data_IF_007342348181
#
_entry.id   IF_007342348181
#
_cell.length_a   1.000
_cell.length_b   1.000
_cell.length_c   1.000
_cell.angle_alpha   90.00
_cell.angle_beta   90.00
_cell.angle_gamma   90.00
#
_symmetry.space_group_name_H-M   'P 1'
#
loop_
_entity.id
_entity.type
_entity.pdbx_description
1 polymer ?
#
# COMPACT_ATOMS: atom_id res chain seq x y z
N UNK A 1 89.30 15.48 -9.58
CA UNK A 1 88.80 14.56 -11.20
C UNK A 1 87.37 14.09 -10.52
N UNK A 2 86.68 14.90 -10.45
CA UNK A 2 85.11 14.44 -10.25
C UNK A 2 84.31 13.42 -11.24
N UNK A 3 84.08 11.88 -11.30
CA UNK A 3 83.49 11.16 -12.11
C UNK A 3 82.04 11.53 -12.42
N UNK A 4 82.01 12.07 -13.79
CA UNK A 4 80.43 12.64 -14.11
C UNK A 4 79.56 11.01 -14.56
N UNK A 5 78.53 10.92 -14.17
CA UNK A 5 77.25 10.15 -14.07
C UNK A 5 76.37 10.62 -14.34
N UNK A 6 76.52 10.03 -16.39
CA UNK A 6 75.64 10.13 -16.99
C UNK A 6 74.02 9.54 -16.73
N UNK A 7 73.15 9.84 -16.29
CA UNK A 7 71.36 9.20 -16.10
C UNK A 7 71.22 9.77 -17.88
N UNK A 8 70.76 8.42 -18.03
CA UNK A 8 69.91 7.84 -18.86
C UNK A 8 68.90 7.96 -18.43
N UNK A 9 67.74 8.60 -19.06
CA UNK A 9 66.43 8.54 -18.84
C UNK A 9 65.97 7.86 -20.11
N UNK A 10 65.44 6.76 -19.58
CA UNK A 10 64.37 5.82 -20.80
C UNK A 10 63.06 6.38 -21.24
N UNK A 11 63.65 6.68 -22.59
CA UNK A 11 62.18 7.52 -23.09
C UNK A 11 61.11 6.99 -23.06
N UNK A 12 60.42 7.52 -22.97
CA UNK A 12 58.42 7.16 -22.53
C UNK A 12 58.34 6.69 -24.14
N UNK A 13 57.76 5.70 -24.41
CA UNK A 13 56.98 5.32 -25.66
C UNK A 13 55.67 6.02 -25.36
N UNK A 14 55.61 6.74 -26.42
CA UNK A 14 54.22 7.14 -26.19
C UNK A 14 53.43 6.34 -26.50
N UNK A 15 52.69 5.75 -25.50
CA UNK A 15 51.32 5.08 -25.86
C UNK A 15 50.50 5.13 -27.43
N UNK A 16 50.27 5.01 -28.20
CA UNK A 16 49.92 4.78 -29.57
C UNK A 16 48.14 5.35 -29.49
N UNK A 17 47.95 6.76 -29.38
CA UNK A 17 46.38 7.14 -29.05
C UNK A 17 45.60 6.82 -30.39
N UNK A 18 45.02 5.53 -29.81
CA UNK A 18 43.76 4.87 -30.41
C UNK A 18 42.55 5.99 -30.71
N UNK A 19 42.55 6.82 -31.55
CA UNK A 19 41.51 7.50 -32.33
C UNK A 19 40.41 7.07 -33.09
N UNK A 20 39.61 6.18 -31.93
CA UNK A 20 38.17 5.73 -32.45
C UNK A 20 38.12 6.60 -33.29
N UNK A 21 37.27 6.47 -34.96
CA UNK A 21 36.57 7.35 -35.52
C UNK A 21 35.02 6.97 -34.81
N UNK A 22 34.79 8.63 -34.47
CA UNK A 22 33.26 8.53 -34.17
C UNK A 22 32.79 8.23 -35.12
N UNK A 23 31.85 7.49 -34.96
CA UNK A 23 30.71 6.69 -35.85
C UNK A 23 29.61 8.01 -35.77
N UNK A 24 29.28 7.70 -37.59
CA UNK A 24 27.90 8.77 -37.64
C UNK A 24 26.97 8.34 -36.52
N UNK A 25 26.73 9.04 -35.32
CA UNK A 25 25.70 8.99 -34.07
C UNK A 25 24.25 9.36 -34.98
N UNK A 26 24.41 10.43 -36.04
CA UNK A 26 22.96 10.28 -36.18
C UNK A 26 22.13 9.14 -36.64
N UNK A 27 22.58 8.39 -37.88
CA UNK A 27 21.88 7.61 -38.12
C UNK A 27 21.76 6.25 -37.45
N UNK A 28 23.11 5.76 -36.35
CA UNK A 28 23.31 4.59 -35.41
C UNK A 28 21.98 5.07 -34.38
N UNK A 29 21.99 6.53 -34.10
CA UNK A 29 20.80 6.80 -32.96
C UNK A 29 19.81 6.85 -33.24
N UNK A 30 19.15 6.90 -34.49
CA UNK A 30 17.83 7.11 -34.79
C UNK A 30 17.23 5.50 -35.45
N UNK A 31 18.14 4.71 -35.57
CA UNK A 31 17.78 3.06 -35.51
C UNK A 31 17.82 2.58 -34.08
N UNK A 32 18.62 3.02 -33.35
CA UNK A 32 18.39 2.35 -31.56
C UNK A 32 17.29 3.15 -30.79
N UNK A 33 16.76 4.38 -31.18
CA UNK A 33 15.59 5.28 -31.01
C UNK A 33 14.51 3.94 -31.64
N UNK A 34 14.45 4.15 -32.91
CA UNK A 34 13.23 2.92 -33.96
C UNK A 34 13.16 1.94 -33.05
N UNK A 35 14.21 1.11 -33.03
CA UNK A 35 13.91 -0.21 -32.40
C UNK A 35 13.56 -0.32 -30.92
N UNK A 36 13.92 0.29 -29.96
CA UNK A 36 13.40 0.74 -28.40
C UNK A 36 12.13 1.03 -28.23
N UNK A 37 11.42 1.83 -29.59
CA UNK A 37 9.86 2.30 -29.86
C UNK A 37 9.59 0.98 -30.51
N UNK A 38 9.88 -0.06 -31.04
CA UNK A 38 9.34 -1.08 -31.33
C UNK A 38 9.34 -1.95 -30.33
N UNK A 39 10.32 -2.10 -29.79
CA UNK A 39 10.36 -3.21 -28.81
C UNK A 39 9.14 -2.52 -27.27
N UNK A 40 9.18 -1.44 -27.09
CA UNK A 40 8.06 -0.71 -26.24
C UNK A 40 7.07 -0.94 -26.43
N UNK A 41 6.51 -0.64 -27.52
CA UNK A 41 5.54 -0.74 -28.16
C UNK A 41 4.77 -2.30 -28.40
N UNK A 42 6.27 -3.51 -28.92
CA UNK A 42 5.62 -4.62 -29.07
C UNK A 42 5.76 -5.18 -27.26
N UNK A 43 6.20 -4.61 -26.03
CA UNK A 43 5.94 -5.21 -24.60
C UNK A 43 4.95 -4.87 -24.28
N UNK A 44 4.10 -3.43 -24.68
CA UNK A 44 3.31 -2.88 -24.08
C UNK A 44 1.94 -3.66 -24.89
N UNK A 45 1.87 -4.26 -25.97
CA UNK A 45 0.58 -4.83 -26.81
C UNK A 45 0.95 -6.44 -26.17
N UNK A 46 1.44 -6.42 -25.43
CA UNK A 46 2.20 -7.97 -25.07
C UNK A 46 1.25 -8.20 -23.51
N UNK A 47 1.26 -6.62 -22.85
CA UNK A 47 1.19 -7.08 -21.57
C UNK A 47 -0.42 -6.59 -21.28
N UNK A 48 -1.06 -5.58 -22.58
CA UNK A 48 -2.10 -5.43 -22.51
C UNK A 48 -3.08 -6.46 -22.99
N UNK A 49 -2.70 -7.14 -23.43
CA UNK A 49 -2.56 -8.40 -24.47
C UNK A 49 -3.23 -9.65 -23.40
N UNK A 50 -2.48 -9.37 -22.32
CA UNK A 50 -2.67 -10.36 -20.85
C UNK A 50 -3.93 -9.65 -20.08
N UNK A 51 -4.73 -8.28 -20.48
CA UNK A 51 -5.80 -7.79 -19.61
C UNK A 51 -4.73 -6.38 -18.41
N UNK A 52 -3.92 -6.22 -18.97
CA UNK A 52 -3.38 -5.61 -17.91
C UNK A 52 -3.49 -4.04 -18.58
N UNK A 53 -3.85 -3.21 -17.32
CA UNK A 53 -3.91 -1.67 -17.88
C UNK A 53 -3.57 -0.67 -17.28
N UNK A 54 -2.66 0.55 -17.49
CA UNK A 54 -2.23 1.61 -17.19
C UNK A 54 -3.31 1.95 -16.01
N UNK A 55 -2.19 1.92 -14.82
CA UNK A 55 -2.41 2.15 -13.49
C UNK A 55 -1.40 2.50 -13.04
N UNK A 56 -1.67 3.73 -11.77
CA UNK A 56 -1.04 4.44 -10.87
C UNK A 56 -0.03 3.13 -10.12
N UNK A 57 1.10 3.37 -9.69
CA UNK A 57 2.07 2.50 -8.43
C UNK A 57 1.50 2.94 -6.95
N UNK A 58 1.25 2.11 -6.65
CA UNK A 58 1.14 2.33 -5.02
C UNK A 58 2.67 2.18 -4.53
N UNK A 59 3.31 3.66 -4.73
CA UNK A 59 4.50 4.16 -4.32
C UNK A 59 4.68 4.69 -3.37
N UNK A 60 5.86 4.64 -1.81
CA UNK A 60 5.88 5.32 -1.12
C UNK A 60 5.63 7.08 -1.31
N UNK A 61 6.45 7.28 -2.31
CA UNK A 61 5.90 8.89 -3.28
C UNK A 61 4.36 9.18 -3.19
N UNK A 62 3.68 7.89 -3.96
CA UNK A 62 2.15 8.40 -3.75
C UNK A 62 1.80 9.01 -2.86
N UNK A 63 1.91 7.69 -1.97
CA UNK A 63 1.20 8.37 -0.39
C UNK A 63 1.89 9.56 -0.07
N UNK A 64 2.89 9.79 0.39
CA UNK A 64 3.27 10.88 0.73
C UNK A 64 2.99 12.03 0.01
N UNK A 65 2.25 12.04 -1.51
CA UNK A 65 1.82 13.00 -2.20
C UNK A 65 0.55 13.07 -1.64
N UNK A 66 -0.01 12.17 -1.12
CA UNK A 66 -1.73 12.18 -0.13
C UNK A 66 -1.18 12.78 1.09
N UNK A 67 -0.59 12.62 1.44
CA UNK A 67 -0.40 12.94 3.41
C UNK A 67 -0.49 14.42 3.27
N UNK A 68 0.69 15.01 2.21
CA UNK A 68 0.79 16.22 1.89
C UNK A 68 -0.23 17.63 1.56
N UNK A 69 -1.17 16.95 1.28
CA UNK A 69 -2.54 17.69 1.27
C UNK A 69 -3.55 18.42 2.29
N UNK A 70 -2.69 17.26 3.39
CA UNK A 70 -3.00 17.79 5.01
C UNK A 70 -2.03 19.29 5.30
N UNK A 71 -1.14 19.08 4.67
CA UNK A 71 -0.14 19.92 4.57
C UNK A 71 -0.13 21.55 3.91
N UNK A 72 -1.23 21.47 2.69
CA UNK A 72 -1.70 22.21 1.99
C UNK A 72 -3.30 22.58 2.45
N UNK A 73 -3.72 22.31 3.72
CA UNK A 73 -4.79 22.73 4.08
C UNK A 73 -6.06 21.97 3.64
N UNK A 74 -5.96 21.29 3.86
CA UNK A 74 -6.96 19.89 3.43
C UNK A 74 -7.19 18.90 4.65
N UNK A 75 -6.30 19.76 5.90
CA UNK A 75 -6.53 18.97 7.07
C UNK A 75 -7.99 19.08 7.86
N UNK A 76 -8.71 19.68 7.45
CA UNK A 76 -10.26 19.70 8.22
C UNK A 76 -11.10 18.52 7.25
N UNK A 77 -10.68 17.99 6.34
CA UNK A 77 -11.38 17.09 5.96
C UNK A 77 -11.23 15.70 6.07
N UNK A 78 -11.72 14.11 5.59
CA UNK A 78 -11.86 13.13 5.53
C UNK A 78 -10.48 12.65 4.89
N UNK A 79 -9.94 12.03 6.23
CA UNK A 79 -8.68 11.10 5.62
C UNK A 79 -8.79 9.56 6.56
N UNK A 80 -9.30 8.59 5.19
CA UNK A 80 -9.42 7.25 5.57
C UNK A 80 -7.79 6.97 5.66
N UNK A 81 -7.57 6.02 6.89
CA UNK A 81 -6.22 4.94 7.48
C UNK A 81 -6.99 3.64 7.67
N UNK A 82 -5.70 3.13 7.49
CA UNK A 82 -6.19 1.14 8.07
C UNK A 82 -5.34 0.73 6.88
N UNK A 83 -5.57 -0.53 6.75
CA UNK A 83 -5.08 -1.49 5.55
C UNK A 83 -5.43 -1.62 4.40
N UNK A 84 -5.30 -2.92 3.18
CA UNK A 84 -5.96 -2.78 2.61
C UNK A 84 -7.33 -2.95 2.43
N UNK A 85 -7.88 -3.31 3.45
CA UNK A 85 -9.39 -3.11 3.05
C UNK A 85 -10.03 -1.71 2.86
N UNK A 86 -9.94 -1.10 3.66
CA UNK A 86 -9.98 0.26 3.92
C UNK A 86 -9.77 0.98 2.35
N UNK A 87 -8.35 0.60 1.83
CA UNK A 87 -7.87 0.64 0.48
C UNK A 87 -9.04 0.40 -0.68
N UNK A 88 -9.54 -1.01 -0.66
CA UNK A 88 -10.34 -1.20 -1.86
C UNK A 88 -11.62 -0.92 -1.43
N UNK A 89 -11.98 -1.39 -0.35
CA UNK A 89 -13.51 -1.76 -0.37
C UNK A 89 -14.34 -0.06 -0.12
N UNK A 90 -13.63 0.90 0.18
CA UNK A 90 -13.77 2.76 0.39
C UNK A 90 -13.76 3.36 -0.95
N UNK A 91 -14.65 3.92 -2.10
CA UNK A 91 -14.47 4.28 -3.19
C UNK A 91 -14.57 6.06 -3.34
N UNK A 92 -13.43 6.48 -3.81
CA UNK A 92 -13.15 7.76 -3.01
C UNK A 92 -14.34 8.85 -4.07
N UNK A 93 -14.59 8.04 -5.44
CA UNK A 93 -15.09 8.47 -6.31
C UNK A 93 -16.77 8.84 -5.77
N UNK A 94 -17.27 7.32 -5.04
CA UNK A 94 -18.53 7.40 -4.36
C UNK A 94 -18.67 8.56 -2.94
N UNK A 95 -17.58 8.27 -2.47
CA UNK A 95 -17.83 9.05 -1.41
C UNK A 95 -17.89 10.66 -1.51
N UNK A 96 -17.12 11.15 -2.39
CA UNK A 96 -16.86 12.52 -2.95
C UNK A 96 -18.32 12.96 -3.39
N UNK A 97 -19.30 11.99 -4.14
CA UNK A 97 -20.70 12.27 -4.44
C UNK A 97 -21.19 12.77 -3.52
N UNK A 98 -21.49 11.42 -2.39
CA UNK A 98 -22.20 11.82 -1.03
C UNK A 98 -21.64 12.76 0.14
N UNK A 99 -20.84 13.16 -0.08
CA UNK A 99 -20.09 14.05 1.25
C UNK A 99 -20.19 15.49 0.33
N UNK A 100 -19.86 15.73 -0.88
CA UNK A 100 -19.22 17.08 -1.84
C UNK A 100 -17.98 17.29 -1.34
N UNK A 101 -17.23 16.38 -0.58
CA UNK A 101 -15.69 16.61 -1.22
C UNK A 101 -14.67 14.75 -0.95
N UNK A 102 -14.17 14.96 -1.71
CA UNK A 102 -13.44 13.84 -2.07
C UNK A 102 -12.24 13.57 -0.75
N UNK A 103 -12.57 12.25 0.30
CA UNK A 103 -11.19 11.87 1.28
C UNK A 103 -9.98 11.68 0.88
N UNK A 104 -8.73 11.87 1.73
CA UNK A 104 -7.35 11.64 1.53
C UNK A 104 -7.15 10.54 1.64
N UNK A 105 -6.59 9.07 0.61
CA UNK A 105 -6.64 8.00 1.08
C UNK A 105 -5.33 7.86 1.69
N UNK A 106 -5.12 7.25 2.78
CA UNK A 106 -3.58 6.91 3.39
C UNK A 106 -3.77 5.43 3.92
N UNK A 107 -4.71 4.36 3.71
CA UNK A 107 -4.64 3.24 3.73
C UNK A 107 -3.29 2.82 3.73
N UNK A 108 -2.50 1.95 4.30
CA UNK A 108 -1.61 0.86 3.34
C UNK A 108 -1.71 -0.49 3.73
N UNK A 109 -1.82 -0.94 2.67
CA UNK A 109 -2.01 -2.71 2.49
C UNK A 109 -0.71 -3.06 3.59
N UNK A 110 -1.35 -4.42 4.48
CA UNK A 110 -0.19 -4.92 5.18
C UNK A 110 0.41 -4.42 6.15
N UNK A 111 -0.13 -2.51 6.75
CA UNK A 111 0.49 -2.73 7.05
C UNK A 111 -0.66 -1.72 9.01
N UNK A 112 -0.17 -1.71 10.15
CA UNK A 112 -0.98 -1.60 11.09
C UNK A 112 -1.25 0.39 10.87
N UNK A 113 -2.19 0.59 10.91
CA UNK A 113 -2.74 2.25 10.83
C UNK A 113 -2.38 3.28 12.20
N UNK A 114 -2.05 2.68 12.90
CA UNK A 114 -1.44 3.11 14.03
C UNK A 114 -0.59 4.16 14.07
N UNK A 115 0.72 3.51 13.28
CA UNK A 115 1.75 4.98 13.31
C UNK A 115 1.15 5.89 11.86
N UNK A 116 -0.14 5.53 11.63
CA UNK A 116 -0.35 7.00 10.55
C UNK A 116 -1.11 7.51 12.05
N UNK A 117 -1.83 7.22 12.56
CA UNK A 117 -2.75 7.82 13.84
C UNK A 117 -1.96 8.95 13.87
N UNK A 118 -0.64 8.43 15.05
CA UNK A 118 0.64 9.10 15.65
C UNK A 118 0.91 9.93 14.44
N UNK A 119 1.06 9.64 13.86
CA UNK A 119 1.52 11.13 12.49
C UNK A 119 0.91 12.01 12.90
N UNK A 120 -0.62 11.49 12.35
CA UNK A 120 -1.96 12.77 12.51
C UNK A 120 -1.65 13.23 14.09
N UNK A 121 -1.82 12.57 15.09
CA UNK A 121 -1.71 13.38 16.41
C UNK A 121 -0.63 14.38 16.27
N UNK A 122 0.59 13.98 16.01
CA UNK A 122 1.58 15.14 16.12
C UNK A 122 1.05 16.54 15.02
N UNK A 123 0.60 15.89 14.06
CA UNK A 123 0.20 16.91 13.25
C UNK A 123 -0.67 17.84 13.02
N UNK A 124 -0.37 19.69 13.68
CA UNK A 124 -1.17 20.28 14.07
C UNK A 124 -2.38 20.52 13.10
N UNK A 125 -2.22 20.69 11.96
CA UNK A 125 -2.94 20.97 10.68
C UNK A 125 -4.17 20.00 10.11
N UNK A 126 -4.14 18.63 10.97
CA UNK A 126 -5.24 17.72 11.04
C UNK A 126 -6.07 17.98 12.08
N UNK A 127 -7.27 18.60 11.84
CA UNK A 127 -8.55 18.78 12.80
C UNK A 127 -9.68 18.02 12.23
N UNK A 128 -9.85 17.47 11.04
CA UNK A 128 -10.74 16.58 10.48
C UNK A 128 -11.30 15.28 10.83
N UNK A 129 -11.73 14.77 10.04
CA UNK A 129 -12.13 13.60 10.16
C UNK A 129 -11.57 12.27 9.81
N UNK A 130 -10.93 11.49 10.52
CA UNK A 130 -10.30 9.95 10.73
C UNK A 130 -10.84 9.26 10.73
N UNK A 131 -11.27 7.77 9.61
CA UNK A 131 -11.68 6.66 9.21
C UNK A 131 -10.20 5.75 9.85
N UNK A 132 -10.55 5.31 10.45
CA UNK A 132 -9.25 4.03 10.62
C UNK A 132 -9.66 2.90 10.55
N UNK A 133 -9.39 2.13 9.56
CA UNK A 133 -9.76 0.69 9.28
C UNK A 133 -8.93 -0.33 10.51
N UNK A 134 -9.19 -0.84 11.33
CA UNK A 134 -8.81 -2.23 12.10
C UNK A 134 -8.70 -3.22 11.17
N UNK A 135 -7.60 -4.19 10.87
CA UNK A 135 -7.63 -5.21 10.48
C UNK A 135 -6.76 -6.27 11.22
N UNK A 136 -7.99 -6.87 12.65
CA UNK A 136 -7.44 -7.27 13.82
C UNK A 136 -5.83 -8.17 13.41
N UNK A 137 -4.92 -8.89 12.48
CA UNK A 137 -3.87 -9.31 12.46
C UNK A 137 -2.81 -8.58 12.27
N UNK A 138 -3.42 -7.10 11.34
CA UNK A 138 -2.25 -6.25 11.35
C UNK A 138 -2.34 -5.04 12.42
N UNK A 139 -3.72 -4.78 12.63
CA UNK A 139 -3.74 -3.47 13.71
C UNK A 139 -2.74 -3.86 15.00
N UNK A 140 -3.78 -4.91 15.58
CA UNK A 140 -2.98 -5.78 17.19
C UNK A 140 -1.47 -6.14 16.95
N UNK A 141 -0.98 -6.57 15.97
CA UNK A 141 0.75 -6.84 15.95
C UNK A 141 1.19 -5.89 15.37
N UNK A 142 0.83 -4.41 14.99
CA UNK A 142 1.23 -3.47 14.88
C UNK A 142 2.65 -3.62 13.59
N UNK A 143 2.24 -4.34 12.93
CA UNK A 143 2.99 -4.93 11.49
C UNK A 143 3.31 -3.58 10.63
N UNK A 144 4.29 -3.36 10.06
CA UNK A 144 4.36 -2.50 9.20
C UNK A 144 5.25 -2.74 8.14
N UNK A 145 4.21 -3.34 6.84
CA UNK A 145 5.09 -3.81 5.55
C UNK A 145 5.91 -2.60 4.97
N UNK A 146 4.84 -1.65 5.08
CA UNK A 146 4.88 -0.29 4.35
C UNK A 146 5.25 0.98 4.94
N UNK A 147 6.27 0.81 5.93
CA UNK A 147 6.80 2.10 6.79
C UNK A 147 7.14 3.12 6.01
N UNK A 148 8.19 2.55 4.86
CA UNK A 148 8.72 3.28 3.91
C UNK A 148 8.07 4.38 3.45
N UNK A 149 6.56 4.17 3.18
CA UNK A 149 5.79 5.30 3.16
C UNK A 149 5.69 6.67 3.99
N UNK A 150 6.01 6.07 5.06
CA UNK A 150 6.09 7.29 5.92
C UNK A 150 7.37 7.82 6.19
N UNK A 151 8.14 7.19 6.32
CA UNK A 151 9.96 7.31 6.01
C UNK A 151 9.94 8.46 4.96
N UNK A 152 9.39 8.25 4.07
CA UNK A 152 9.39 8.93 2.44
C UNK A 152 8.64 10.18 3.06
N UNK A 153 7.76 10.62 3.41
CA UNK A 153 6.56 11.41 3.63
C UNK A 153 7.57 12.53 4.36
N UNK A 154 8.20 11.65 5.74
CA UNK A 154 9.23 12.60 6.54
C UNK A 154 10.94 13.28 5.91
N UNK A 155 11.24 12.48 5.05
CA UNK A 155 12.71 12.70 4.77
C UNK A 155 12.98 12.88 2.99
N UNK A 156 11.81 12.95 2.26
CA UNK A 156 11.64 13.10 0.72
C UNK A 156 12.81 14.26 0.69
N UNK A 157 13.61 13.55 -0.61
CA UNK A 157 14.71 13.99 -1.41
C UNK A 157 14.31 14.77 -2.51
N UNK A 158 15.00 16.21 -2.78
CA UNK A 158 14.21 16.84 -4.39
C UNK A 158 14.19 15.55 -5.31
N UNK A 159 15.59 14.59 -5.71
CA UNK A 159 15.31 13.67 -6.52
C UNK A 159 14.32 12.76 -6.63
N UNK A 160 13.73 12.61 -5.27
CA UNK A 160 12.92 11.47 -5.00
C UNK A 160 11.59 12.20 -5.66
N UNK A 161 11.44 13.39 -4.91
CA UNK A 161 10.26 13.96 -5.47
C UNK A 161 9.83 14.06 -6.99
N UNK A 162 10.70 14.48 -7.53
CA UNK A 162 11.01 14.85 -9.01
C UNK A 162 11.10 13.46 -9.92
N UNK A 163 11.33 12.28 -9.41
CA UNK A 163 11.25 11.12 -10.26
C UNK A 163 9.95 10.79 -10.14
N UNK A 164 9.36 10.88 -8.60
CA UNK A 164 7.64 10.49 -8.33
C UNK A 164 6.95 11.15 -9.58
N UNK A 165 7.37 12.71 -10.05
CA UNK A 165 6.54 13.66 -10.80
C UNK A 165 6.76 13.09 -11.88
N UNK A 166 8.03 12.78 -12.27
CA UNK A 166 8.15 11.78 -13.46
C UNK A 166 7.27 11.27 -13.54
N UNK A 167 7.15 9.84 -12.65
CA UNK A 167 6.66 7.92 -12.57
C UNK A 167 4.97 9.07 -13.11
N UNK A 168 4.40 9.91 -12.21
CA UNK A 168 2.93 9.93 -12.70
C UNK A 168 2.68 10.79 -14.32
N UNK A 169 3.80 10.88 -14.86
CA UNK A 169 3.17 11.73 -15.97
C UNK A 169 3.27 10.61 -17.28
N UNK A 170 3.91 8.91 -16.78
CA UNK A 170 4.14 8.11 -17.26
C UNK A 170 2.98 6.80 -16.91
N UNK A 171 2.87 6.52 -16.24
CA UNK A 171 1.95 5.68 -15.17
C UNK A 171 0.71 5.27 -16.16
N UNK A 172 -0.38 7.16 -16.19
CA UNK A 172 -1.35 6.59 -16.45
C UNK A 172 -1.58 6.22 -18.20
N UNK A 173 -0.40 5.74 -18.94
CA UNK A 173 -0.24 5.36 -20.24
C UNK A 173 0.29 4.29 -20.68
N UNK A 174 0.99 3.95 -20.08
CA UNK A 174 1.89 2.77 -20.56
C UNK A 174 1.30 1.57 -19.63
N UNK A 175 0.58 0.47 -19.35
CA UNK A 175 0.53 -1.06 -18.84
C UNK A 175 2.11 -1.52 -18.69
N UNK A 176 3.26 -1.70 -19.45
CA UNK A 176 4.12 -1.95 -18.54
C UNK A 176 5.10 -2.05 -17.83
N UNK A 177 4.76 -0.44 -17.79
CA UNK A 177 5.21 0.16 -16.65
C UNK A 177 4.15 -0.38 -15.29
N UNK A 178 3.10 -0.90 -15.20
CA UNK A 178 2.95 -1.40 -14.35
C UNK A 178 3.96 -2.26 -13.51
N UNK A 179 4.02 -2.21 -11.85
CA UNK A 179 5.29 -2.32 -11.06
C UNK A 179 4.82 -3.88 -11.37
N UNK A 180 3.96 -4.42 -11.02
CA UNK A 180 3.96 -6.19 -11.50
C UNK A 180 4.57 -6.85 -12.26
N UNK A 181 4.72 -6.03 -13.51
CA UNK A 181 4.90 -6.47 -14.80
C UNK A 181 6.07 -5.55 -15.04
N UNK A 182 7.31 -5.09 -14.50
CA UNK A 182 8.36 -4.42 -14.15
C UNK A 182 8.95 -5.83 -14.57
N UNK A 183 10.23 -5.66 -15.91
CA UNK A 183 11.29 -6.89 -15.83
C UNK A 183 12.12 -7.49 -14.47
N UNK A 184 12.15 -6.51 -13.13
CA UNK A 184 13.12 -7.14 -12.69
C UNK A 184 12.42 -7.57 -11.53
N UNK A 185 10.81 -7.44 -11.59
CA UNK A 185 10.00 -7.83 -10.49
C UNK A 185 9.41 -9.33 -10.92
N UNK A 186 9.28 -8.96 -12.65
CA UNK A 186 9.13 -10.28 -13.32
C UNK A 186 10.11 -11.70 -12.94
N UNK A 187 11.44 -11.26 -13.07
CA UNK A 187 12.65 -12.15 -12.63
C UNK A 187 12.77 -12.37 -11.42
N UNK A 188 12.28 -11.41 -10.35
CA UNK A 188 12.72 -12.13 -9.23
C UNK A 188 11.35 -12.83 -8.79
N UNK A 189 10.58 -13.34 -9.04
CA UNK A 189 9.13 -13.80 -8.71
C UNK A 189 9.12 -15.20 -9.54
N UNK A 190 10.10 -15.05 -10.53
CA UNK A 190 10.55 -16.60 -11.05
C UNK A 190 10.84 -17.65 -10.10
N UNK A 191 9.94 -19.09 -10.27
CA UNK A 191 10.52 -20.28 -9.42
C UNK A 191 11.60 -20.73 -9.65
N UNK A 192 12.77 -19.91 -9.69
CA UNK A 192 14.03 -20.56 -9.15
C UNK A 192 14.38 -21.45 -8.56
N UNK A 193 15.41 -22.99 -9.10
CA UNK A 193 15.21 -23.57 -8.29
C UNK A 193 15.32 -23.38 -6.80
N UNK A 194 14.45 -24.14 -5.83
CA UNK A 194 14.29 -24.12 -4.63
C UNK A 194 15.82 -24.73 -4.29
N UNK A 195 16.33 -24.27 -2.96
CA UNK A 195 17.71 -24.43 -2.17
C UNK A 195 17.08 -25.32 -1.18
N UNK A 196 17.32 -26.10 -0.90
CA UNK A 196 17.26 -27.31 0.16
C UNK A 196 17.18 -26.18 1.31
N UNK A 197 16.30 -26.36 1.93
CA UNK A 197 15.67 -25.33 3.52
C UNK A 197 15.52 -23.77 3.49
N UNK A 198 15.40 -23.16 2.00
CA UNK A 198 14.64 -22.46 1.68
C UNK A 198 13.33 -22.37 1.24
N UNK A 199 12.35 -21.88 2.56
CA UNK A 199 10.77 -21.63 1.80
C UNK A 199 10.39 -20.77 1.03
N UNK A 200 9.76 -21.29 -0.04
CA UNK A 200 8.95 -20.25 -1.27
C UNK A 200 8.13 -20.01 -0.64
N UNK A 201 7.85 -18.56 -0.91
CA UNK A 201 6.57 -17.79 -0.16
C UNK A 201 5.61 -17.76 -1.43
N UNK A 202 4.81 -18.36 -1.75
CA UNK A 202 4.23 -17.80 -2.87
C UNK A 202 3.27 -16.09 -3.09
N UNK A 203 3.82 -15.41 -4.33
CA UNK A 203 2.78 -14.11 -4.16
C UNK A 203 2.32 -13.84 -5.31
N UNK A 204 1.22 -13.18 -4.85
CA UNK A 204 0.39 -12.76 -5.92
C UNK A 204 1.27 -11.70 -6.76
N UNK A 205 0.61 -11.42 -8.42
CA UNK A 205 1.16 -10.77 -9.12
C UNK A 205 0.83 -9.47 -9.14
N UNK A 206 -0.41 -9.24 -9.21
CA UNK A 206 -1.02 -7.83 -9.34
C UNK A 206 -2.98 -8.21 -7.98
N UNK A 207 -3.19 -7.48 -7.76
CA UNK A 207 -4.47 -7.65 -6.89
C UNK A 207 -5.54 -6.28 -7.64
N UNK A 208 -4.92 -5.58 -7.83
CA UNK A 208 -5.80 -3.89 -8.32
C UNK A 208 -5.32 -3.00 -9.11
N UNK A 209 -6.01 -2.11 -9.92
CA UNK A 209 -5.57 -0.89 -9.99
C UNK A 209 -5.90 0.70 -9.32
N UNK A 210 -4.85 1.26 -9.63
CA UNK A 210 -4.93 2.52 -8.71
C UNK A 210 -5.24 3.55 -9.38
N UNK A 211 -5.65 4.83 -9.12
CA UNK A 211 -6.05 6.01 -9.67
C UNK A 211 -4.63 6.85 -8.74
N UNK A 212 -4.51 7.72 -9.46
CA UNK A 212 -3.53 8.85 -8.82
C UNK A 212 -3.62 9.31 -6.85
N UNK A 213 -4.76 9.52 -6.71
CA UNK A 213 -5.41 9.81 -5.82
C UNK A 213 -6.20 8.53 -4.57
N UNK A 214 -4.95 7.48 -5.31
CA UNK A 214 -5.26 6.25 -4.09
C UNK A 214 -6.25 5.50 -4.16
N UNK A 215 -7.25 6.08 -4.71
CA UNK A 215 -8.94 5.20 -5.34
C UNK A 215 -7.86 3.73 -5.75
N UNK A 216 -8.94 2.71 -5.33
CA UNK A 216 -7.98 1.55 -5.83
C UNK A 216 -9.30 0.39 -5.64
N UNK A 217 -9.57 -0.10 -7.38
CA UNK A 217 -10.17 -1.09 -7.37
C UNK A 217 -9.84 -2.62 -7.78
N UNK A 218 -10.29 -3.38 -7.21
CA UNK A 218 -9.67 -4.83 -7.58
C UNK A 218 -9.98 -4.88 -8.76
N UNK A 219 -8.33 -5.74 -9.12
CA UNK A 219 -8.21 -6.30 -10.90
C UNK A 219 -9.35 -6.76 -11.62
N UNK A 220 -10.27 -7.24 -12.61
CA UNK A 220 -11.29 -8.18 -13.26
C UNK A 220 -10.26 -9.32 -13.00
N UNK A 221 -9.47 -9.44 -13.21
CA UNK A 221 -8.91 -11.04 -13.25
C UNK A 221 -9.30 -11.60 -12.24
N UNK A 222 -9.55 -11.26 -10.80
CA UNK A 222 -9.64 -12.26 -9.80
C UNK A 222 -11.33 -12.24 -9.85
N UNK A 223 -11.72 -11.46 -10.49
CA UNK A 223 -13.39 -11.94 -10.69
C UNK A 223 -13.46 -12.97 -11.92
N UNK A 224 -12.97 -12.92 -12.64
CA UNK A 224 -12.93 -13.81 -13.79
C UNK A 224 -12.39 -15.02 -13.85
N UNK A 225 -11.28 -15.03 -13.38
CA UNK A 225 -10.43 -16.16 -13.42
C UNK A 225 -10.14 -17.17 -12.01
N UNK A 226 -10.93 -17.48 -11.65
CA UNK A 226 -11.07 -19.28 -10.72
C UNK A 226 -10.06 -19.30 -10.20
N UNK A 227 -8.98 -19.92 -11.11
CA UNK A 227 -7.52 -20.35 -10.40
C UNK A 227 -6.77 -19.56 -9.93
N UNK A 228 -7.07 -18.03 -10.62
CA UNK A 228 -5.81 -17.17 -9.81
C UNK A 228 -6.86 -16.46 -8.20
N UNK A 229 -8.04 -16.62 -8.32
CA UNK A 229 -8.44 -16.26 -7.01
C UNK A 229 -8.32 -17.64 -5.90
N UNK A 230 -7.85 -18.88 -6.36
CA UNK A 230 -7.56 -19.59 -5.68
C UNK A 230 -6.43 -19.72 -5.06
N UNK A 231 -5.49 -18.88 -6.09
CA UNK A 231 -3.81 -18.63 -5.83
C UNK A 231 -3.88 -17.43 -4.93
N UNK A 232 -4.32 -16.71 -5.08
CA UNK A 232 -4.51 -15.53 -3.74
C UNK A 232 -4.97 -16.19 -2.70
N UNK A 233 -5.95 -16.65 -2.23
CA UNK A 233 -6.36 -17.32 -1.03
C UNK A 233 -5.55 -18.77 -0.47
N UNK A 234 -4.82 -19.25 -1.59
CA UNK A 234 -3.93 -19.96 -1.00
C UNK A 234 -2.71 -19.08 -0.24
N UNK A 235 -2.05 -17.68 -1.03
CA UNK A 235 -1.24 -17.15 -0.85
C UNK A 235 -1.44 -16.56 0.76
N UNK A 236 -2.82 -15.66 1.32
CA UNK A 236 -3.34 -15.36 2.19
C UNK A 236 -2.76 -16.52 3.62
N UNK A 237 -3.34 -17.63 3.09
CA UNK A 237 -3.78 -19.07 3.96
C UNK A 237 -2.16 -19.19 4.16
N UNK A 238 -1.04 -19.24 3.73
CA UNK A 238 0.23 -19.26 3.97
C UNK A 238 0.73 -18.73 5.32
N UNK A 239 0.25 -17.35 5.94
CA UNK A 239 0.19 -16.71 7.29
C UNK A 239 -0.37 -17.34 8.43
N UNK A 240 -1.22 -17.92 7.89
CA UNK A 240 -2.75 -18.41 8.70
C UNK A 240 -2.57 -19.51 9.36
N UNK A 241 -1.66 -19.27 10.37
CA UNK A 241 -1.13 -20.32 11.51
C UNK A 241 -2.09 -20.41 12.91
N UNK A 242 -2.45 -21.05 13.45
CA UNK A 242 -3.16 -20.99 14.61
C UNK A 242 -2.32 -20.51 15.73
N UNK A 243 -2.70 -19.75 16.72
CA UNK A 243 -1.68 -18.86 17.85
C UNK A 243 -1.10 -20.26 18.32
N UNK A 244 -2.12 -21.33 18.41
CA UNK A 244 -2.05 -22.30 19.72
C UNK A 244 -0.54 -23.54 19.22
N UNK A 245 -0.28 -23.35 17.88
CA UNK A 245 0.54 -23.81 17.01
C UNK A 245 2.21 -22.92 17.38
N UNK A 246 1.94 -21.86 17.74
CA UNK A 246 3.25 -21.18 17.66
C UNK A 246 3.86 -21.64 19.24
N UNK A 247 4.99 -21.09 18.76
CA UNK A 247 6.23 -21.05 20.59
C UNK A 247 5.43 -20.71 21.50
N UNK A 248 5.51 -20.59 22.57
CA UNK A 248 4.72 -20.16 23.91
C UNK A 248 5.33 -18.68 23.95
N UNK A 249 6.48 -18.11 23.75
CA UNK A 249 7.24 -17.06 23.68
C UNK A 249 6.61 -16.37 22.47
N UNK A 250 6.71 -16.26 21.45
CA UNK A 250 5.67 -15.82 20.54
C UNK A 250 4.30 -15.94 20.75
N UNK A 251 3.64 -16.46 21.54
CA UNK A 251 2.36 -16.16 21.86
C UNK A 251 1.97 -15.25 23.22
N UNK A 252 2.98 -15.53 24.03
CA UNK A 252 3.13 -13.70 24.48
C UNK A 252 3.58 -13.03 23.87
N UNK A 253 4.22 -12.75 23.23
CA UNK A 253 4.68 -11.62 22.22
C UNK A 253 3.67 -10.81 21.49
N UNK A 254 2.70 -11.86 21.22
CA UNK A 254 1.07 -11.44 20.55
C UNK A 254 0.28 -10.90 21.41
N UNK A 255 0.20 -11.35 22.84
CA UNK A 255 -0.36 -10.95 23.70
C UNK A 255 -0.21 -9.35 24.28
N UNK A 256 1.17 -9.49 24.23
CA UNK A 256 1.64 -7.82 24.91
C UNK A 256 1.86 -7.04 23.59
N UNK A 257 1.87 -7.62 22.57
CA UNK A 257 1.82 -6.71 21.09
C UNK A 257 0.09 -5.71 21.32
N UNK A 258 -0.52 -6.88 21.04
CA UNK A 258 -1.80 -6.01 21.58
C UNK A 258 -2.13 -5.27 22.41
N UNK A 259 -1.56 -5.30 23.91
CA UNK A 259 -2.30 -4.37 25.03
C UNK A 259 -1.04 -3.06 24.12
N UNK A 260 0.03 -3.15 23.46
CA UNK A 260 1.10 -1.98 23.47
C UNK A 260 0.01 -0.87 21.92
N UNK A 261 -0.33 -2.16 20.79
CA UNK A 261 -1.05 -1.36 19.89
C UNK A 261 -2.66 -0.87 20.47
N UNK A 262 -2.82 -1.25 21.19
CA UNK A 262 -4.04 -0.32 21.76
C UNK A 262 -3.69 0.71 22.93
N UNK A 263 -2.97 0.67 23.58
CA UNK A 263 -2.20 1.49 23.97
C UNK A 263 -1.52 2.95 22.91
N UNK A 264 -1.21 2.90 22.38
CA UNK A 264 -0.16 3.69 21.12
C UNK A 264 -1.99 4.28 20.64
N UNK A 265 -2.85 3.33 19.69
CA UNK A 265 -4.12 3.88 19.38
C UNK A 265 -4.60 4.71 20.54
N UNK A 266 -4.86 4.84 21.56
CA UNK A 266 -5.61 5.19 22.72
C UNK A 266 -5.20 6.63 22.64
N UNK A 267 -3.58 6.67 22.63
CA UNK A 267 -3.01 8.28 23.21
C UNK A 267 -2.85 8.59 22.09
N UNK A 268 -2.74 8.02 20.62
CA UNK A 268 -3.18 9.26 19.24
C UNK A 268 -4.66 9.66 19.58
N UNK A 269 -5.36 8.44 20.16
CA UNK A 269 -6.76 8.72 19.97
C UNK A 269 -7.63 10.37 20.76
N UNK A 270 -6.82 10.34 21.96
CA UNK A 270 -6.61 11.51 22.58
C UNK A 270 -6.28 12.98 22.45
N UNK A 271 -5.09 12.70 22.13
CA UNK A 271 -4.36 13.70 21.47
C UNK A 271 -5.18 14.85 20.36
N UNK A 272 -6.02 13.79 19.27
CA UNK A 272 -6.45 13.67 18.05
C UNK A 272 -7.63 14.31 18.30
N UNK A 273 -8.26 13.74 19.23
CA UNK A 273 -9.89 14.15 19.95
C UNK A 273 -9.72 15.64 20.78
N UNK A 274 -8.72 16.25 21.48
CA UNK A 274 -8.43 17.08 22.48
C UNK A 274 -8.30 18.57 21.14
N UNK A 275 -7.97 17.93 20.09
CA UNK A 275 -7.29 18.80 19.29
C UNK A 275 -8.62 19.51 18.16
N UNK A 276 -9.77 18.51 18.54
CA UNK A 276 -11.54 18.90 17.78
C UNK A 276 -11.60 17.70 16.69
N UNK A 277 -10.63 17.46 16.21
CA UNK A 277 -10.04 15.78 14.87
C UNK A 277 -11.74 14.80 15.26
N UNK A 278 -12.42 14.25 14.78
CA UNK A 278 -13.24 13.25 14.64
C UNK A 278 -12.82 11.82 14.70
N UNK A 279 -12.79 10.31 15.25
CA UNK A 279 -12.19 9.46 15.20
C UNK A 279 -12.69 8.39 15.12
N UNK A 280 -12.95 7.69 14.32
CA UNK A 280 -13.64 6.54 13.96
C UNK A 280 -13.22 5.45 13.51
N UNK A 281 -13.30 4.16 14.53
CA UNK A 281 -12.67 3.10 14.08
C UNK A 281 -14.15 2.08 13.25
N UNK A 282 -12.99 1.47 12.40
CA UNK A 282 -14.17 0.34 11.66
C UNK A 282 -13.12 -1.15 11.28
N UNK A 283 -14.01 -2.33 11.80
CA UNK A 283 -13.77 -3.43 10.97
C UNK A 283 -14.66 -3.39 9.93
N UNK A 284 -13.35 -3.89 8.65
CA UNK A 284 -14.38 -4.25 7.09
C UNK A 284 -14.83 -5.59 7.02
N UNK A 285 -15.71 -5.94 6.20
CA UNK A 285 -15.82 -7.36 6.28
C UNK A 285 -15.32 -7.94 5.97
N UNK A 286 -14.93 -9.39 6.28
CA UNK A 286 -13.86 -10.25 5.64
C UNK A 286 -14.30 -11.71 5.99
N UNK A 287 -14.13 -13.08 5.01
CA UNK A 287 -14.48 -14.37 5.01
C UNK A 287 -13.39 -15.26 4.93
N UNK A 288 -13.72 -16.22 4.48
CA UNK A 288 -12.95 -18.04 4.46
C UNK A 288 -12.12 -17.89 5.68
N UNK A 289 -10.99 -18.65 5.63
CA UNK A 289 -9.79 -18.52 6.89
C UNK A 289 -9.31 -17.41 7.67
N UNK A 290 -10.07 -16.02 6.85
CA UNK A 290 -9.99 -14.92 7.86
C UNK A 290 -10.36 -15.07 9.01
N UNK A 291 -11.75 -15.59 9.07
CA UNK A 291 -12.59 -15.66 10.21
C UNK A 291 -12.39 -16.33 11.66
N UNK A 292 -11.51 -17.28 11.40
CA UNK A 292 -10.78 -18.17 12.05
C UNK A 292 -9.67 -17.63 12.57
N UNK A 293 -8.78 -17.18 11.64
CA UNK A 293 -7.37 -16.91 12.32
C UNK A 293 -7.27 -15.60 12.79
N UNK A 294 -8.65 -14.29 12.76
CA UNK A 294 -8.37 -13.19 12.98
C UNK A 294 -8.72 -13.82 14.28
N UNK A 295 -9.90 -14.47 15.01
CA UNK A 295 -10.37 -14.29 16.20
C UNK A 295 -9.42 -14.77 17.26
N UNK A 296 -8.89 -16.14 16.49
CA UNK A 296 -7.38 -16.70 17.06
C UNK A 296 -6.48 -15.79 17.61
N UNK A 297 -6.02 -15.02 16.89
CA UNK A 297 -4.66 -14.12 16.60
C UNK A 297 -5.51 -12.76 17.18
N UNK A 298 -6.48 -12.47 17.58
CA UNK A 298 -7.36 -11.25 17.99
C UNK A 298 -8.31 -11.20 18.61
N UNK A 299 -8.79 -11.95 19.44
CA UNK A 299 -10.06 -12.67 19.86
C UNK A 299 -10.98 -11.13 20.43
N UNK A 300 -12.16 -10.92 19.45
CA UNK A 300 -12.98 -9.16 19.73
C UNK A 300 -13.10 -8.70 21.16
N UNK A 301 -13.64 -9.64 22.13
CA UNK A 301 -13.36 -9.34 23.39
C UNK A 301 -12.35 -9.06 24.29
N UNK A 302 -11.23 -8.69 23.77
CA UNK A 302 -9.89 -8.76 24.12
C UNK A 302 -9.32 -8.04 23.72
N UNK A 303 -9.57 -7.36 22.13
CA UNK A 303 -9.09 -6.21 21.20
C UNK A 303 -9.89 -4.99 20.94
N UNK A 304 -11.32 -5.36 19.62
CA UNK A 304 -11.96 -4.59 19.55
C UNK A 304 -12.50 -4.17 20.80
N UNK A 305 -13.16 -4.51 21.48
CA UNK A 305 -14.48 -4.56 22.38
C UNK A 305 -13.37 -3.36 23.51
N UNK A 306 -12.38 -3.86 23.88
CA UNK A 306 -11.38 -3.21 24.41
C UNK A 306 -10.81 -1.79 23.94
N UNK A 307 -10.29 -1.40 22.69
CA UNK A 307 -10.21 -0.64 21.92
C UNK A 307 -11.46 0.61 22.38
N UNK A 308 -12.07 0.28 21.65
CA UNK A 308 -13.71 1.29 21.41
C UNK A 308 -13.92 1.37 23.05
N UNK A 309 -14.04 0.17 24.54
CA UNK A 309 -14.08 0.76 25.33
C UNK A 309 -13.51 1.83 25.79
N UNK A 310 -12.08 1.92 25.95
CA UNK A 310 -11.29 2.78 26.17
C UNK A 310 -11.12 4.02 25.86
N UNK A 311 -11.11 4.10 24.01
CA UNK A 311 -11.56 5.52 23.34
C UNK A 311 -12.74 6.15 23.56
N UNK A 312 -14.26 5.22 23.71
CA UNK A 312 -15.41 6.03 23.69
C UNK A 312 -15.91 6.59 22.21
N UNK A 313 -14.68 5.99 21.12
CA UNK A 313 -15.04 6.47 19.68
C UNK A 313 -16.01 5.81 19.37
N UNK A 314 -16.75 6.08 18.43
CA UNK A 314 -17.60 5.75 17.42
C UNK A 314 -16.74 4.22 16.46
N UNK A 315 -17.30 2.94 16.88
CA UNK A 315 -16.76 1.62 16.29
C UNK A 315 -17.59 1.28 15.83
N UNK A 316 -17.84 0.78 14.28
CA UNK A 316 -18.10 0.08 13.36
C UNK A 316 -17.92 -1.15 13.14
N UNK A 317 -18.49 -1.85 13.97
CA UNK A 317 -17.67 -3.92 13.57
C UNK A 317 -19.30 -4.36 12.16
N UNK A 318 -18.34 -4.52 11.48
CA UNK A 318 -19.23 -5.33 10.30
C UNK A 318 -19.97 -6.38 10.73
N UNK A 319 -20.23 -7.14 11.97
CA UNK A 319 -20.64 -8.33 12.25
C UNK A 319 -21.81 -7.20 13.06
N UNK A 320 -22.07 -5.94 13.50
CA UNK A 320 -23.07 -5.44 13.61
C UNK A 320 -24.20 -4.67 13.22
N UNK A 321 -23.59 -4.54 11.91
CA UNK A 321 -24.03 -3.76 10.90
C UNK A 321 -25.13 -4.45 9.90
N UNK A 322 -26.08 -4.72 9.07
CA UNK A 322 -26.53 -5.09 7.78
C UNK A 322 -26.34 -4.64 7.06
N UNK A 323 -25.97 -3.27 7.02
CA UNK A 323 -25.50 -2.05 5.75
C UNK A 323 -24.11 -2.49 5.63
N UNK A 324 -22.82 -3.66 6.26
CA UNK A 324 -21.73 -3.77 6.14
C UNK A 324 -21.30 -5.26 5.69
N UNK A 325 -22.86 -6.03 5.21
CA UNK A 325 -23.11 -7.15 5.23
C UNK A 325 -23.41 -7.79 3.68
N UNK A 326 -23.17 -8.97 3.19
CA UNK A 326 -23.55 -9.64 2.48
C UNK A 326 -22.79 -9.23 0.55
N UNK A 327 -21.59 -8.68 1.48
CA UNK A 327 -20.81 -8.33 -0.54
C UNK A 327 -19.56 -9.66 -0.31
N UNK A 328 -19.70 -9.61 -1.81
CA UNK A 328 -18.62 -10.51 -2.49
C UNK A 328 -17.09 -10.00 -2.68
N UNK A 329 -16.42 -11.01 -1.85
CA UNK A 329 -14.86 -11.08 -1.37
C UNK A 329 -14.47 -11.98 -2.18
N UNK A 330 -14.03 -11.78 -3.30
CA UNK A 330 -13.69 -13.27 -4.02
C UNK A 330 -12.14 -13.69 -3.41
N UNK A 331 -11.36 -12.84 -2.90
CA UNK A 331 -10.20 -13.68 -2.15
C UNK A 331 -10.35 -13.30 -0.72
N UNK A 332 -11.70 -13.05 0.00
CA UNK A 332 -11.87 -13.39 1.05
C UNK A 332 -11.47 -11.73 1.99
N UNK A 333 -10.81 -11.13 1.48
CA UNK A 333 -10.69 -9.51 2.29
C UNK A 333 -10.75 -8.39 1.44
N UNK A 334 -11.18 -8.72 0.08
CA UNK A 334 -11.73 -7.74 -0.41
C UNK A 334 -12.34 -7.47 -1.61
N UNK A 335 -13.45 -6.54 -1.41
CA UNK A 335 -14.88 -6.50 -2.61
C UNK A 335 -14.01 -6.42 -3.98
N UNK A 336 -14.96 -6.65 -4.85
CA UNK A 336 -15.09 -6.31 -6.24
C UNK A 336 -15.34 -4.62 -6.15
N UNK A 337 -14.95 -4.17 -7.26
CA UNK A 337 -15.12 -2.60 -7.72
C UNK A 337 -16.73 -2.29 -7.79
N UNK A 338 -17.24 -3.51 -8.40
CA UNK A 338 -18.56 -3.01 -8.18
C UNK A 338 -19.62 -2.57 -6.83
N UNK A 339 -18.71 -3.89 -6.04
CA UNK A 339 -19.19 -4.22 -4.97
C UNK A 339 -19.01 -3.34 -3.66
N UNK A 340 -17.65 -2.72 -3.26
CA UNK A 340 -17.14 -1.11 -3.01
C UNK A 340 -17.90 -0.31 -3.55
N UNK A 341 -18.54 -0.11 -4.71
CA UNK A 341 -19.11 0.88 -4.95
C UNK A 341 -20.64 0.75 -3.94
N UNK A 342 -21.07 -0.34 -3.61
CA UNK A 342 -22.05 -0.61 -3.53
C UNK A 342 -22.22 -0.24 -1.87
N UNK A 343 -21.14 -0.75 -1.43
CA UNK A 343 -21.00 -0.68 -0.11
C UNK A 343 -20.72 0.55 0.82
N UNK A 344 -19.56 1.62 -0.30
CA UNK A 344 -19.43 2.75 -0.11
C UNK A 344 -20.59 3.37 0.22
N UNK A 345 -21.88 3.78 -0.90
CA UNK A 345 -22.81 4.21 -0.64
C UNK A 345 -23.78 3.79 1.20
N UNK A 346 -23.58 2.68 0.96
CA UNK A 346 -24.80 1.95 2.39
C UNK A 346 -24.04 2.11 3.66
N UNK A 347 -22.26 2.13 3.45
CA UNK A 347 -21.27 2.53 4.58
C UNK A 347 -21.22 3.75 5.18
N UNK A 348 -20.71 4.84 4.11
CA UNK A 348 -21.15 6.35 4.10
C UNK A 348 -22.72 6.72 4.93
N UNK A 349 -23.78 6.17 4.58
CA UNK A 349 -25.16 6.34 5.13
C UNK A 349 -25.09 5.68 6.83
N UNK A 350 -24.79 4.60 6.93
CA UNK A 350 -24.50 4.44 8.45
C UNK A 350 -23.39 5.31 8.92
N UNK A 351 -22.29 5.75 8.76
CA UNK A 351 -21.48 6.71 9.30
C UNK A 351 -22.07 7.95 9.99
N UNK A 352 -22.97 8.30 8.87
CA UNK A 352 -23.43 9.50 8.53
C UNK A 352 -24.59 9.42 9.75
N UNK A 353 -25.30 8.09 9.87
CA UNK A 353 -26.19 8.26 10.52
C UNK A 353 -26.02 8.06 12.42
N UNK A 354 -24.64 7.50 12.59
CA UNK A 354 -23.99 6.95 13.81
C UNK A 354 -24.02 8.40 14.58
N UNK A 355 -23.13 9.00 13.40
CA UNK A 355 -22.11 10.52 14.04
C UNK A 355 -23.78 11.21 14.53
N UNK A 356 -24.09 11.29 13.58
CA UNK A 356 -25.75 12.56 14.24
C UNK A 356 -26.33 12.12 15.16
N UNK A 357 -26.12 10.72 15.71
CA UNK A 357 -26.90 10.03 16.88
C UNK A 357 -26.07 10.61 18.17
N UNK A 358 -24.88 10.55 17.99
CA UNK A 358 -23.88 11.50 18.76
C UNK A 358 -23.75 13.00 18.90
N UNK A 359 -24.57 13.41 17.96
CA UNK A 359 -24.83 14.98 17.70
C UNK A 359 -23.48 15.51 17.26
N UNK A 360 -22.76 14.88 16.27
CA UNK A 360 -21.47 15.48 15.65
C UNK A 360 -21.30 15.46 13.81
#
# INVERSE_FOLDING_TARGET
>A
MPLSTSSSEPAQRAEPVFERPVPMLGRSGWLALVFAVLLMGGWENRVRSQGVEPSYRNSDGLWAEQRRRIDQGAGDGWVLSGSSRVLFNVQLAVWERLDGRRPIQLALEGTSPVTVMEQLADDPDFTGMLLVGVAPDLFFSGYELRRGALDRYAGETPAQWFGQQVSLLVEPYLAFYNFDYALPVILRRQPLRNRDGVKFNLEVRKLANMERDRNTRMWDRLIRDEDYRKLATRIWAQFMLPVSELPPEVQEEIVESRHTQIDRAVAAYETLTARGATVIFVQMPYEGRYVESEQDFAPRALTWEVLIERTGALGLHFADHEEMQGYWLPEWSHMTGDEADRFTEAFYALVRRELAGRGR
#
